data_IF_602648147492
#
_entry.id   IF_602648147492
#
_cell.length_a   1.000
_cell.length_b   1.000
_cell.length_c   1.000
_cell.angle_alpha   90.00
_cell.angle_beta   90.00
_cell.angle_gamma   90.00
#
_symmetry.space_group_name_H-M   'P 1'
#
loop_
_entity.id
_entity.type
_entity.pdbx_description
1 polymer ?
#
# COMPACT_ATOMS: atom_id res chain seq x y z
N UNK A 1 -3.80 -13.29 1.03
CA UNK A 1 -5.38 -13.47 1.01
C UNK A 1 -5.98 -11.78 0.91
N UNK A 2 -6.84 -11.65 0.69
CA UNK A 2 -7.28 -10.02 1.32
C UNK A 2 -8.35 -9.81 2.93
N UNK A 3 -7.45 -11.18 3.71
CA UNK A 3 -8.14 -11.23 5.03
C UNK A 3 -6.56 -10.45 5.44
N UNK A 4 -5.60 -11.41 5.26
CA UNK A 4 -4.00 -10.72 5.33
C UNK A 4 -3.87 -9.27 5.54
N UNK A 5 -4.54 -8.76 4.37
CA UNK A 5 -4.25 -7.42 3.82
C UNK A 5 -4.69 -6.95 4.30
N UNK A 6 -6.10 -6.77 5.34
CA UNK A 6 -6.89 -6.47 6.35
C UNK A 6 -6.00 -5.85 7.63
N UNK A 7 -5.38 -7.09 7.87
CA UNK A 7 -4.68 -7.02 9.13
C UNK A 7 -3.81 -6.24 8.91
N UNK A 8 -2.36 -6.71 8.16
CA UNK A 8 -1.80 -5.18 7.82
C UNK A 8 -1.77 -3.85 7.65
N UNK A 9 -3.12 -3.59 7.06
CA UNK A 9 -3.48 -2.53 6.98
C UNK A 9 -4.14 -1.73 8.61
N UNK A 10 -4.81 -2.82 9.52
CA UNK A 10 -5.15 -2.13 10.66
C UNK A 10 -3.45 -1.58 11.17
N UNK A 11 -2.64 -2.79 11.25
CA UNK A 11 -1.52 -2.07 11.85
C UNK A 11 -0.57 -1.18 11.38
N UNK A 12 -0.85 -0.65 10.10
CA UNK A 12 -0.12 0.59 9.42
C UNK A 12 -0.78 1.20 9.53
N UNK A 13 -1.98 1.94 10.00
CA UNK A 13 -2.94 2.45 10.63
C UNK A 13 -2.18 3.96 10.89
N UNK A 14 -1.60 3.42 12.33
CA UNK A 14 -0.82 4.28 13.20
C UNK A 14 0.48 4.12 13.03
N UNK A 15 1.16 3.13 11.81
CA UNK A 15 2.32 2.72 12.54
C UNK A 15 3.23 4.45 11.51
N UNK A 16 4.35 5.02 12.42
CA UNK A 16 5.33 5.74 11.95
C UNK A 16 6.99 5.26 12.22
N UNK A 17 6.76 4.33 11.96
CA UNK A 17 8.64 3.68 12.11
C UNK A 17 9.06 2.80 11.16
N UNK A 18 7.94 2.18 10.16
CA UNK A 18 7.94 1.19 9.25
C UNK A 18 8.31 1.82 8.12
N UNK A 19 9.91 1.51 7.59
CA UNK A 19 10.35 2.55 6.20
C UNK A 19 9.88 1.42 4.93
N UNK A 20 9.85 -0.03 5.16
CA UNK A 20 10.10 -0.37 4.09
C UNK A 20 9.02 -1.44 3.80
N UNK A 21 8.12 -2.18 3.02
CA UNK A 21 7.07 -3.06 3.48
C UNK A 21 7.13 -3.92 1.97
N UNK A 22 7.12 -5.62 1.70
CA UNK A 22 7.61 -6.24 0.97
C UNK A 22 6.61 -7.27 0.94
N UNK A 23 5.46 -7.00 0.26
CA UNK A 23 4.36 -8.66 -0.08
C UNK A 23 4.11 -8.94 -1.71
N UNK A 24 5.04 -8.73 -2.35
CA UNK A 24 5.29 -9.10 -3.75
C UNK A 24 4.82 -10.57 -2.87
N UNK A 25 4.52 -11.59 -4.35
CA UNK A 25 3.90 -12.52 -4.68
C UNK A 25 3.31 -13.34 -3.44
N UNK A 26 2.00 -12.44 -2.96
CA UNK A 26 1.02 -12.88 -2.23
C UNK A 26 0.08 -13.06 -3.17
N UNK A 27 -1.44 -12.88 -2.53
CA UNK A 27 -2.97 -13.19 -3.10
C UNK A 27 -3.86 -11.91 -2.80
N UNK A 28 -3.01 -10.94 -2.20
CA UNK A 28 -3.97 -9.56 -2.05
C UNK A 28 -4.77 -9.38 -3.13
N UNK A 29 -4.85 -9.71 -4.17
CA UNK A 29 -6.32 -8.93 -5.19
C UNK A 29 -6.61 -8.02 -5.03
N UNK A 30 -7.49 -6.93 -5.79
CA UNK A 30 -8.01 -5.57 -5.74
C UNK A 30 -8.67 -5.65 -4.35
N UNK A 31 -9.14 -6.44 -3.35
CA UNK A 31 -9.72 -5.99 -2.36
C UNK A 31 -9.21 -5.71 -1.22
N UNK A 32 -7.30 -6.87 -1.34
CA UNK A 32 -6.57 -6.90 -0.64
C UNK A 32 -5.54 -5.72 -0.86
N UNK A 33 -5.93 -5.08 -2.10
CA UNK A 33 -5.02 -3.75 -2.46
C UNK A 33 -5.63 -2.59 -1.64
N UNK A 34 -7.22 -2.02 -1.78
CA UNK A 34 -7.95 -1.71 -1.56
C UNK A 34 -8.14 -1.01 0.14
N UNK A 35 -7.74 -2.65 1.04
CA UNK A 35 -7.20 -2.01 2.35
C UNK A 35 -6.07 -1.40 2.65
N UNK A 36 -5.59 -2.19 1.99
CA UNK A 36 -3.86 -1.02 2.09
C UNK A 36 -3.81 0.70 2.04
N UNK A 37 -4.49 0.90 0.36
CA UNK A 37 -4.52 1.55 -0.14
C UNK A 37 -5.26 3.04 0.72
N UNK A 38 -6.26 2.61 1.66
CA UNK A 38 -6.84 2.90 2.55
C UNK A 38 -6.16 3.20 4.30
N UNK A 39 -5.32 2.38 4.59
CA UNK A 39 -4.44 2.84 5.90
C UNK A 39 -3.51 3.57 5.11
N UNK A 40 -2.56 3.41 3.88
CA UNK A 40 -1.80 4.80 3.59
C UNK A 40 -2.31 6.00 3.50
N UNK A 41 -3.43 6.09 3.21
CA UNK A 41 -4.56 7.70 3.37
C UNK A 41 -4.34 7.92 4.57
N UNK A 42 -3.71 7.23 5.53
CA UNK A 42 -3.75 8.30 6.82
C UNK A 42 -2.31 8.46 7.21
N UNK A 43 -2.53 10.41 7.98
CA UNK A 43 -1.42 11.23 8.38
C UNK A 43 -0.69 10.33 8.51
N UNK A 44 -0.78 9.46 9.94
CA UNK A 44 -0.13 8.89 11.46
C UNK A 44 1.13 7.92 10.15
N UNK A 45 0.83 7.49 9.65
CA UNK A 45 1.32 6.54 8.35
C UNK A 45 2.45 7.57 7.71
N UNK A 46 3.49 7.88 8.47
CA UNK A 46 3.94 8.96 7.33
C UNK A 46 5.61 8.73 7.05
N UNK A 47 6.14 7.65 7.66
CA UNK A 47 7.47 7.16 7.30
C UNK A 47 7.55 5.71 6.38
N UNK A 48 6.68 4.92 5.90
CA UNK A 48 6.63 4.31 4.78
C UNK A 48 6.98 4.86 3.74
N UNK A 49 8.35 4.20 3.15
CA UNK A 49 8.85 5.34 1.73
C UNK A 49 8.94 3.74 0.55
N UNK A 50 8.66 2.46 0.86
CA UNK A 50 8.92 1.47 -0.17
C UNK A 50 7.95 0.33 -0.03
N UNK A 51 6.92 0.06 -0.76
CA UNK A 51 5.87 -0.92 -0.71
C UNK A 51 6.21 -1.25 -2.43
N UNK A 52 6.53 -2.97 -2.10
CA UNK A 52 6.27 -3.76 -2.82
C UNK A 52 5.49 -4.49 -3.13
N UNK A 53 4.51 -4.77 -4.26
CA UNK A 53 3.03 -5.83 -4.26
C UNK A 53 3.06 -6.22 -5.49
N UNK A 54 4.27 -6.48 -6.07
CA UNK A 54 4.38 -7.21 -7.52
C UNK A 54 3.85 -8.59 -7.45
N UNK A 55 3.19 -9.11 -8.23
CA UNK A 55 2.61 -10.68 -8.63
C UNK A 55 1.44 -10.58 -7.14
N UNK A 56 0.76 -9.77 -7.26
CA UNK A 56 -0.36 -10.15 -6.22
C UNK A 56 -1.69 -10.31 -7.09
N UNK A 57 -1.93 -10.39 -7.89
CA UNK A 57 -3.69 -10.20 -9.11
C UNK A 57 -4.09 -9.07 -8.58
N UNK A 58 -3.04 -8.01 -8.66
CA UNK A 58 -3.91 -6.34 -8.66
C UNK A 58 -4.51 -6.40 -10.00
N UNK A 59 -5.39 -5.45 -10.51
CA UNK A 59 -5.87 -5.31 -11.66
C UNK A 59 -5.46 -4.06 -11.54
N UNK A 60 -5.92 -3.39 -12.92
CA UNK A 60 -6.09 -1.39 -13.02
C UNK A 60 -7.43 -1.26 -12.13
N UNK A 61 -8.21 -1.85 -11.85
CA UNK A 61 -8.93 -1.79 -10.43
C UNK A 61 -8.50 -1.28 -9.04
N UNK A 62 -7.55 -2.11 -8.86
CA UNK A 62 -6.73 -2.18 -7.48
C UNK A 62 -5.96 -1.00 -7.30
N UNK A 63 -5.20 -1.11 -9.04
CA UNK A 63 -4.36 -0.16 -9.24
C UNK A 63 -4.94 1.19 -8.74
N UNK A 64 -5.88 1.39 -9.14
CA UNK A 64 -6.41 2.75 -9.38
C UNK A 64 -6.57 3.47 -7.88
N UNK A 65 -6.62 2.36 -6.64
CA UNK A 65 -6.59 2.47 -5.12
C UNK A 65 -5.53 3.69 -4.86
N UNK A 66 -4.52 3.25 -5.22
CA UNK A 66 -2.63 3.40 -4.76
C UNK A 66 -2.69 4.79 -5.50
N UNK A 67 -3.34 4.39 -6.63
CA UNK A 67 -2.65 5.56 -7.61
C UNK A 67 -3.02 7.03 -6.52
N UNK A 68 -4.49 6.86 -6.81
CA UNK A 68 -4.81 8.29 -5.98
C UNK A 68 -4.17 8.43 -4.50
N UNK A 69 -3.44 7.51 -3.63
CA UNK A 69 -2.86 7.73 -3.08
C UNK A 69 -1.74 8.18 -2.82
N UNK A 70 -1.23 7.61 -3.64
CA UNK A 70 0.38 8.11 -3.96
C UNK A 70 0.23 9.32 -4.70
N UNK A 71 -0.70 10.18 -5.39
CA UNK A 71 -0.77 11.40 -5.42
C UNK A 71 -1.06 12.42 -4.76
N UNK A 72 -1.77 12.45 -3.55
CA UNK A 72 -1.95 12.76 -2.54
C UNK A 72 -0.78 12.63 -1.54
N UNK A 73 -0.12 11.62 -1.19
CA UNK A 73 0.85 11.52 -0.01
C UNK A 73 2.79 12.03 -0.76
N UNK A 74 2.72 11.14 -2.10
CA UNK A 74 3.90 11.09 -2.67
C UNK A 74 4.55 11.99 -3.53
N UNK A 75 3.74 12.75 -3.68
CA UNK A 75 4.12 14.17 -4.72
C UNK A 75 5.25 15.16 -3.75
N UNK A 76 5.33 15.00 -2.63
CA UNK A 76 6.14 15.36 -2.37
C UNK A 76 7.50 14.69 -1.55
N UNK A 77 7.72 13.63 -1.88
CA UNK A 77 8.91 12.89 -1.46
C UNK A 77 9.49 11.85 -2.77
N UNK A 78 9.22 12.42 -3.96
CA UNK A 78 9.52 11.53 -5.10
C UNK A 78 10.36 10.43 -5.03
N UNK A 79 10.73 8.84 -4.92
CA UNK A 79 11.73 8.07 -6.11
C UNK A 79 10.52 6.60 -6.26
N UNK A 80 10.82 6.22 -7.21
CA UNK A 80 10.89 4.90 -7.72
C UNK A 80 9.70 3.58 -7.55
N UNK A 81 8.66 3.67 -8.32
CA UNK A 81 8.17 2.06 -7.96
C UNK A 81 8.64 1.16 -9.46
N UNK A 82 9.58 0.05 -8.68
CA UNK A 82 9.21 -0.85 -9.84
C UNK A 82 8.28 -1.87 -9.85
N UNK A 83 7.28 -1.76 -10.93
CA UNK A 83 6.23 -2.51 -11.38
C UNK A 83 6.98 -3.82 -11.79
#
# INVERSE_FOLDING_TARGET
>A
TSEGAMIISEALRNNNTLVKLFLSHNKLGDDGTKFLARALSYDNNSTLRELSLGHNGITDQGAEYLHYIWRKKWQHNMLQISL
#
